data_IF_320351054612
#
_entry.id   IF_320351054612
#
_cell.length_a   1.000
_cell.length_b   1.000
_cell.length_c   1.000
_cell.angle_alpha   90.00
_cell.angle_beta   90.00
_cell.angle_gamma   90.00
#
_symmetry.space_group_name_H-M   'P 1'
#
loop_
_entity.id
_entity.type
_entity.pdbx_description
1 polymer ?
#
# COMPACT_ATOMS: atom_id res chain seq x y z
N UNK A 1 -12.57 -23.62 7.48
CA UNK A 1 -12.54 -22.32 7.46
C UNK A 1 -11.62 -21.73 6.69
N UNK A 2 -10.63 -22.21 6.20
CA UNK A 2 -9.78 -22.02 5.50
C UNK A 2 -10.36 -21.56 3.54
N UNK A 3 -11.29 -22.38 3.54
CA UNK A 3 -11.85 -22.20 2.25
C UNK A 3 -12.79 -21.17 1.62
N UNK A 4 -13.14 -20.98 2.61
CA UNK A 4 -14.76 -20.04 3.13
C UNK A 4 -14.53 -18.40 2.38
N UNK A 5 -13.43 -17.65 2.59
CA UNK A 5 -13.44 -16.19 2.37
C UNK A 5 -12.74 -15.97 1.22
N UNK A 6 -12.03 -16.82 0.58
CA UNK A 6 -11.41 -16.49 -0.73
C UNK A 6 -11.93 -16.84 -2.02
N UNK A 7 -13.17 -17.21 -2.20
CA UNK A 7 -13.92 -17.96 -3.21
C UNK A 7 -14.60 -18.16 -4.26
N UNK A 8 -15.18 -17.73 -2.88
CA UNK A 8 -16.76 -17.47 -3.68
C UNK A 8 -17.29 -15.86 -4.30
N UNK A 9 -16.61 -15.20 -4.22
CA UNK A 9 -16.45 -14.03 -5.04
C UNK A 9 -15.21 -13.31 -6.07
N UNK A 10 -14.06 -14.28 -6.02
CA UNK A 10 -12.82 -13.81 -7.08
C UNK A 10 -13.00 -13.18 -7.85
N UNK A 11 -13.86 -13.58 -8.62
CA UNK A 11 -14.09 -12.43 -10.10
C UNK A 11 -14.71 -11.90 -10.04
N UNK A 12 -15.44 -11.12 -9.23
CA UNK A 12 -16.56 -10.02 -9.03
C UNK A 12 -15.22 -9.25 -8.34
N UNK A 13 -14.61 -9.47 -7.03
CA UNK A 13 -13.61 -8.72 -6.08
C UNK A 13 -12.19 -8.36 -7.10
N UNK A 14 -12.07 -9.44 -7.93
CA UNK A 14 -10.53 -8.70 -8.96
C UNK A 14 -10.76 -8.12 -10.13
N UNK A 15 -12.14 -7.77 -10.69
CA UNK A 15 -12.86 -7.43 -11.43
C UNK A 15 -12.61 -5.95 -10.41
N UNK A 16 -13.18 -5.62 -9.34
CA UNK A 16 -13.47 -4.24 -8.49
C UNK A 16 -12.30 -3.69 -7.83
N UNK A 17 -11.25 -4.39 -8.15
CA UNK A 17 -9.80 -3.84 -7.58
C UNK A 17 -9.41 -3.44 -9.13
N UNK A 18 -9.29 -4.35 -10.10
CA UNK A 18 -8.88 -3.82 -11.36
C UNK A 18 -9.61 -2.50 -12.12
N UNK A 19 -10.92 -2.20 -11.80
CA UNK A 19 -12.02 -0.87 -11.54
C UNK A 19 -10.98 0.14 -11.12
N UNK A 20 -11.06 -0.13 -9.50
CA UNK A 20 -10.53 0.93 -8.84
C UNK A 20 -9.07 1.80 -8.98
N UNK A 21 -7.96 0.46 -9.69
CA UNK A 21 -6.74 1.21 -10.24
C UNK A 21 -7.34 1.75 -11.67
N UNK A 22 -7.85 1.82 -12.60
CA UNK A 22 -8.42 2.12 -13.55
C UNK A 22 -8.73 3.34 -13.44
N UNK A 23 -10.11 3.42 -12.39
CA UNK A 23 -10.17 4.71 -12.23
C UNK A 23 -9.02 5.51 -11.73
N UNK A 24 -8.27 5.13 -10.53
CA UNK A 24 -7.04 6.23 -10.46
C UNK A 24 -6.07 6.51 -11.41
N UNK A 25 -6.01 5.33 -12.62
CA UNK A 25 -4.75 5.71 -13.36
C UNK A 25 -5.53 6.97 -14.44
N UNK A 26 -7.11 6.64 -14.74
CA UNK A 26 -7.32 7.86 -15.08
C UNK A 26 -7.52 9.25 -14.91
N UNK A 27 -7.68 8.72 -13.83
CA UNK A 27 -7.63 10.46 -12.76
C UNK A 27 -6.75 11.15 -12.83
N UNK A 28 -5.60 10.33 -12.82
CA UNK A 28 -3.88 10.84 -12.73
C UNK A 28 -3.56 11.10 -14.45
N UNK A 29 -3.91 10.74 -15.26
CA UNK A 29 -3.79 11.04 -16.42
C UNK A 29 -4.82 12.31 -16.91
N UNK A 30 -5.90 12.97 -16.42
CA UNK A 30 -6.78 13.69 -16.39
C UNK A 30 -6.24 14.60 -16.06
N UNK A 31 -5.22 14.51 -14.69
CA UNK A 31 -4.84 15.41 -13.94
C UNK A 31 -2.86 15.82 -14.46
N UNK A 32 -2.84 15.67 -15.62
CA UNK A 32 -1.60 15.60 -16.29
C UNK A 32 -0.45 14.84 -15.02
N UNK A 33 -0.82 13.84 -14.08
CA UNK A 33 0.50 13.12 -13.74
C UNK A 33 0.82 12.30 -13.74
N UNK A 34 0.28 11.71 -15.05
CA UNK A 34 0.93 10.21 -15.02
C UNK A 34 2.60 9.94 -15.34
N UNK A 35 3.05 11.23 -15.69
CA UNK A 35 4.87 11.23 -15.30
C UNK A 35 5.19 11.00 -14.29
N UNK A 36 4.71 11.85 -13.29
CA UNK A 36 5.11 12.20 -11.95
C UNK A 36 4.75 10.13 -11.53
N UNK A 37 3.77 9.48 -11.41
CA UNK A 37 3.31 8.44 -11.16
C UNK A 37 3.97 7.18 -11.93
N UNK A 38 4.46 7.72 -12.79
CA UNK A 38 5.19 6.74 -13.87
C UNK A 38 6.51 6.51 -13.04
N UNK A 39 7.63 7.70 -12.67
CA UNK A 39 8.63 7.58 -12.37
C UNK A 39 8.61 7.06 -10.64
N UNK A 40 7.89 7.31 -9.67
CA UNK A 40 7.31 7.08 -8.94
C UNK A 40 7.46 5.39 -8.56
N UNK A 41 6.33 4.87 -9.61
CA UNK A 41 5.98 3.58 -9.81
C UNK A 41 7.24 2.72 -10.19
N UNK A 42 8.34 3.32 -11.04
CA UNK A 42 9.22 2.66 -11.06
C UNK A 42 10.42 3.20 -10.17
N UNK A 43 10.77 3.55 -9.66
CA UNK A 43 11.45 3.67 -8.48
C UNK A 43 11.11 2.73 -7.31
N UNK A 44 9.78 3.04 -7.04
CA UNK A 44 9.09 1.37 -6.25
C UNK A 44 9.20 0.74 -6.80
N UNK A 45 9.01 -0.01 -8.05
CA UNK A 45 8.89 -1.43 -8.64
C UNK A 45 10.77 -1.79 -8.48
N UNK A 46 11.54 -0.80 -9.04
CA UNK A 46 13.11 -1.27 -8.75
C UNK A 46 13.41 -1.58 -7.41
N UNK A 47 13.06 -1.10 -6.42
CA UNK A 47 13.45 -0.87 -4.92
C UNK A 47 12.33 -2.37 -4.60
N UNK A 48 11.39 -2.64 -4.93
CA UNK A 48 11.05 -4.10 -4.70
C UNK A 48 11.54 -5.30 -5.40
N UNK A 49 11.48 -4.87 -6.33
CA UNK A 49 12.33 -6.29 -6.66
C UNK A 49 13.91 -6.54 -6.32
N UNK A 50 14.84 -5.36 -5.77
CA UNK A 50 15.98 -5.32 -5.28
C UNK A 50 16.19 -6.03 -3.79
N UNK A 51 14.49 -5.43 -2.83
CA UNK A 51 14.53 -6.10 -1.48
C UNK A 51 14.54 -7.35 -1.89
N UNK A 52 13.44 -7.82 -3.04
CA UNK A 52 13.09 -9.14 -2.82
C UNK A 52 14.10 -9.80 -2.94
N UNK A 53 15.18 -9.23 -3.88
CA UNK A 53 16.33 -10.22 -4.71
C UNK A 53 17.08 -10.23 -3.21
N UNK A 54 17.51 -9.24 -2.37
CA UNK A 54 18.52 -9.29 -1.01
C UNK A 54 18.03 -10.16 -0.40
N UNK A 55 16.60 -10.21 -0.03
CA UNK A 55 16.01 -11.23 0.67
C UNK A 55 15.91 -12.57 0.21
N UNK A 56 16.03 -12.99 -0.96
CA UNK A 56 16.07 -14.07 -1.41
C UNK A 56 17.57 -14.52 -1.44
N UNK A 57 18.31 -14.09 -2.03
CA UNK A 57 19.89 -14.21 -1.93
C UNK A 57 20.17 -14.22 -0.44
N UNK A 58 19.65 -13.80 0.89
CA UNK A 58 20.41 -13.72 1.76
C UNK A 58 19.71 -15.15 2.35
N UNK A 59 18.73 -15.76 1.92
CA UNK A 59 17.95 -17.03 2.26
C UNK A 59 18.97 -17.88 2.27
N UNK A 60 19.25 -17.98 0.91
CA UNK A 60 20.14 -18.88 -0.25
C UNK A 60 21.51 -18.76 0.01
N UNK A 61 21.85 -17.65 0.68
CA UNK A 61 23.68 -17.69 1.08
C UNK A 61 23.32 -18.79 2.07
N UNK A 62 22.62 -18.13 3.12
CA UNK A 62 23.06 -19.02 4.63
C UNK A 62 22.36 -20.40 4.20
N UNK A 63 21.54 -20.87 3.43
CA UNK A 63 21.18 -22.18 2.88
C UNK A 63 22.40 -22.63 2.69
N UNK A 64 23.39 -22.12 1.72
CA UNK A 64 24.17 -22.67 0.76
C UNK A 64 25.85 -23.14 2.37
N UNK A 65 25.72 -21.88 3.18
CA UNK A 65 26.63 -22.15 4.62
C UNK A 65 26.41 -22.98 5.48
N UNK A 66 25.50 -23.46 5.20
CA UNK A 66 24.65 -24.52 6.91
C UNK A 66 24.70 -26.01 6.01
N UNK A 67 24.68 -26.45 4.36
CA UNK A 67 24.57 -27.05 3.73
C UNK A 67 25.90 -27.62 3.63
N UNK A 68 27.15 -26.73 3.21
CA UNK A 68 29.11 -26.52 3.48
C UNK A 68 29.49 -27.06 5.31
N UNK A 69 28.99 -26.61 5.97
CA UNK A 69 28.99 -27.03 7.66
C UNK A 69 28.93 -28.23 7.71
N UNK A 70 27.32 -29.04 7.59
CA UNK A 70 26.68 -30.37 8.05
C UNK A 70 27.17 -31.66 7.07
N UNK A 71 27.79 -30.80 5.94
CA UNK A 71 28.34 -32.19 4.78
C UNK A 71 27.19 -33.23 4.46
N UNK A 72 26.32 -33.43 4.93
CA UNK A 72 25.10 -34.41 4.49
C UNK A 72 23.85 -34.55 4.52
N UNK A 73 23.53 -32.73 4.17
CA UNK A 73 22.14 -32.28 3.49
C UNK A 73 22.05 -32.52 2.05
N UNK A 74 21.46 -33.83 1.82
CA UNK A 74 21.17 -34.01 0.42
C UNK A 74 20.02 -33.14 -0.11
N UNK A 75 20.64 -32.05 -1.11
CA UNK A 75 19.95 -30.74 -1.76
C UNK A 75 18.61 -31.80 -2.30
N UNK A 76 18.40 -32.75 -2.76
CA UNK A 76 17.20 -33.43 -3.21
C UNK A 76 15.95 -33.46 -2.47
N UNK A 77 16.50 -33.34 -1.29
CA UNK A 77 15.30 -33.74 -0.31
C UNK A 77 14.32 -33.08 -0.48
N UNK A 78 13.27 -33.56 -0.87
CA UNK A 78 12.05 -32.83 -1.53
C UNK A 78 11.29 -32.32 -0.24
N UNK A 79 11.05 -32.70 1.11
CA UNK A 79 10.90 -31.37 2.20
C UNK A 79 11.34 -30.25 1.83
N UNK A 80 12.58 -30.17 1.99
CA UNK A 80 13.69 -28.91 1.58
C UNK A 80 13.27 -28.27 0.50
N UNK A 81 12.87 -28.60 -0.72
CA UNK A 81 12.48 -27.86 -2.21
C UNK A 81 11.08 -27.24 -1.85
N UNK A 82 10.19 -28.28 -1.41
CA UNK A 82 8.52 -27.77 -1.32
C UNK A 82 8.59 -26.53 -0.05
N UNK A 83 9.65 -26.44 1.10
CA UNK A 83 9.86 -25.47 1.75
C UNK A 83 10.19 -23.94 0.97
N UNK A 84 11.49 -24.14 0.47
CA UNK A 84 12.14 -23.19 0.05
C UNK A 84 11.30 -22.37 -1.33
N UNK A 85 10.64 -23.72 -1.99
CA UNK A 85 9.87 -22.88 -3.29
C UNK A 85 7.83 -22.49 -2.37
N UNK A 86 7.82 -22.74 -0.82
CA UNK A 86 6.44 -21.57 -0.32
C UNK A 86 7.43 -20.37 0.34
N UNK A 87 8.74 -20.56 0.69
CA UNK A 87 8.81 -19.36 1.19
C UNK A 87 9.38 -18.22 -0.42
N UNK A 88 9.70 -18.57 -1.46
CA UNK A 88 9.91 -17.69 -2.71
C UNK A 88 8.29 -17.36 -3.02
N UNK A 89 7.59 -17.94 -3.15
CA UNK A 89 6.36 -17.83 -3.25
C UNK A 89 5.64 -16.77 -2.38
N UNK A 90 5.71 -17.29 -0.95
CA UNK A 90 5.01 -16.54 -0.14
C UNK A 90 5.72 -14.86 0.29
N UNK A 91 7.05 -14.99 0.05
CA UNK A 91 7.72 -13.52 0.15
C UNK A 91 7.47 -12.82 -0.61
N UNK A 92 7.53 -13.60 -1.61
CA UNK A 92 7.07 -12.25 -3.19
C UNK A 92 5.40 -11.86 -3.32
N UNK A 93 4.65 -12.85 -2.93
CA UNK A 93 3.21 -11.95 -2.37
C UNK A 93 3.34 -11.24 -1.76
N UNK A 94 3.95 -11.45 -0.53
CA UNK A 94 4.22 -9.47 0.30
C UNK A 94 4.30 -8.66 -0.07
N UNK A 95 5.61 -9.03 -0.83
CA UNK A 95 6.30 -8.07 -1.54
C UNK A 95 5.37 -7.20 -2.59
N UNK A 96 4.94 -7.78 -3.47
CA UNK A 96 4.23 -7.34 -4.52
C UNK A 96 3.10 -6.71 -3.98
N UNK A 97 2.44 -7.18 -2.34
CA UNK A 97 1.36 -6.83 -2.19
C UNK A 97 1.73 -5.49 -1.21
N UNK A 98 2.65 -5.34 -0.89
CA UNK A 98 3.08 -3.87 -0.08
C UNK A 98 3.58 -3.07 -1.06
N UNK A 99 4.10 -3.75 -2.28
CA UNK A 99 4.30 -2.74 -3.65
C UNK A 99 2.65 -1.95 -3.89
N UNK A 100 2.12 -2.99 -4.08
CA UNK A 100 0.85 -2.44 -4.58
C UNK A 100 0.09 -0.89 -3.61
N UNK A 101 0.20 -1.52 -2.24
CA UNK A 101 -0.38 -0.30 -0.94
C UNK A 101 0.78 0.92 -1.14
N UNK A 102 1.91 0.93 -1.38
CA UNK A 102 2.39 1.92 -1.53
C UNK A 102 2.33 2.78 -2.78
N UNK A 103 2.32 1.97 -3.84
CA UNK A 103 1.55 2.94 -5.22
C UNK A 103 0.49 3.38 -4.95
N UNK A 104 -0.43 3.16 -4.18
CA UNK A 104 -1.67 3.37 -4.81
C UNK A 104 -2.00 4.70 -3.37
N UNK A 105 -1.05 4.20 -2.75
CA UNK A 105 -1.39 5.47 -1.49
C UNK A 105 -0.52 6.76 -2.28
N UNK A 106 0.65 6.39 -3.12
CA UNK A 106 1.52 7.49 -3.52
C UNK A 106 0.58 8.27 -4.82
N UNK A 107 -0.06 7.80 -5.44
CA UNK A 107 -1.29 7.95 -6.29
C UNK A 107 -2.20 9.08 -5.92
N UNK A 108 -2.87 8.42 -4.49
CA UNK A 108 -3.98 8.86 -4.02
C UNK A 108 -3.01 11.10 -2.88
N UNK A 109 -1.68 10.34 -2.90
CA UNK A 109 -1.06 11.55 -2.27
C UNK A 109 -1.24 12.71 -3.49
N UNK A 110 -0.51 12.07 -4.68
CA UNK A 110 -0.52 12.90 -5.79
C UNK A 110 -1.92 13.88 -6.10
N UNK A 111 -2.88 13.00 -6.13
CA UNK A 111 -4.44 13.51 -6.17
C UNK A 111 -4.80 15.01 -5.25
N UNK A 112 -4.22 14.51 -3.88
CA UNK A 112 -4.45 15.24 -3.28
C UNK A 112 -3.45 16.57 -2.98
N UNK A 113 -2.32 16.25 -3.75
CA UNK A 113 -1.50 17.68 -3.65
C UNK A 113 -1.70 18.28 -5.42
N UNK A 114 -2.87 18.29 -6.36
CA UNK A 114 -2.78 18.45 -7.69
C UNK A 114 -4.38 19.43 -7.08
N UNK A 115 -5.56 18.90 -6.27
CA UNK A 115 -6.28 19.15 -5.82
C UNK A 115 -5.97 20.59 -4.84
N UNK A 116 -4.72 20.79 -4.29
CA UNK A 116 -4.40 21.78 -3.63
C UNK A 116 -4.20 23.27 -4.11
N UNK A 117 -3.45 22.40 -5.51
CA UNK A 117 -2.29 23.60 -6.35
C UNK A 117 -3.74 24.20 -7.33
N UNK A 118 -4.93 24.34 -7.39
CA UNK A 118 -6.06 25.36 -8.21
C UNK A 118 -6.44 26.14 -6.74
N UNK A 119 -6.60 25.72 -5.62
CA UNK A 119 -6.68 26.51 -4.67
C UNK A 119 -6.06 27.51 -3.95
N UNK A 120 -4.16 26.72 -4.07
CA UNK A 120 -3.26 28.07 -3.75
C UNK A 120 -3.52 29.33 -4.83
N UNK A 121 -3.60 29.16 -6.14
CA UNK A 121 -3.61 29.51 -7.46
C UNK A 121 -4.95 30.80 -7.10
N UNK A 122 -5.90 30.93 -6.47
CA UNK A 122 -7.13 31.43 -6.74
C UNK A 122 -7.68 31.47 -8.06
N UNK A 123 -7.66 30.58 -8.87
CA UNK A 123 -8.12 30.83 -10.18
C UNK A 123 -9.34 30.04 -10.56
N UNK A 124 -10.06 29.03 -9.25
CA UNK A 124 -11.03 28.04 -9.19
C UNK A 124 -11.83 28.49 -8.37
N UNK A 125 -13.33 28.48 -8.38
CA UNK A 125 -14.25 28.98 -7.56
C UNK A 125 -14.31 27.22 -6.57
N UNK A 126 -14.51 27.74 -5.27
CA UNK A 126 -15.39 26.93 -4.06
C UNK A 126 -16.09 26.08 -4.59
N UNK A 127 -16.74 26.13 -5.36
CA UNK A 127 -17.95 25.40 -5.48
C UNK A 127 -17.36 23.78 -6.56
N UNK A 128 -16.49 24.55 -7.47
CA UNK A 128 -15.52 24.27 -8.33
C UNK A 128 -15.24 22.60 -7.66
N UNK A 129 -14.01 23.45 -6.72
CA UNK A 129 -13.61 22.47 -5.56
C UNK A 129 -13.97 21.88 -5.01
N UNK A 130 -15.17 22.09 -4.56
CA UNK A 130 -15.95 20.68 -3.77
C UNK A 130 -16.74 19.85 -4.87
N UNK A 131 -17.30 19.96 -5.77
CA UNK A 131 -17.38 18.93 -6.86
C UNK A 131 -16.47 18.38 -7.03
N UNK A 132 -15.36 18.76 -7.26
CA UNK A 132 -13.65 17.72 -7.80
C UNK A 132 -13.32 17.02 -6.56
N UNK A 133 -13.46 17.82 -5.25
CA UNK A 133 -13.06 16.94 -3.88
C UNK A 133 -14.33 15.55 -4.03
N UNK A 134 -15.71 16.04 -4.36
CA UNK A 134 -16.53 14.70 -4.06
C UNK A 134 -16.27 13.69 -5.06
N UNK A 135 -15.81 13.85 -6.18
CA UNK A 135 -15.01 12.67 -7.00
C UNK A 135 -14.10 12.37 -6.24
N UNK A 136 -12.53 12.71 -6.39
CA UNK A 136 -11.89 12.41 -5.34
C UNK A 136 -11.63 11.75 -4.47
N UNK A 137 -12.93 12.30 -3.46
CA UNK A 137 -13.42 11.56 -2.42
C UNK A 137 -14.83 10.17 -1.81
N UNK A 138 -15.06 10.27 -3.34
CA UNK A 138 -15.27 8.57 -4.07
C UNK A 138 -14.26 7.81 -4.72
N UNK A 139 -13.43 8.04 -5.38
CA UNK A 139 -12.40 7.64 -5.64
C UNK A 139 -11.35 6.97 -4.15
N UNK A 140 -10.92 7.34 -3.28
CA UNK A 140 -10.57 6.71 -2.52
C UNK A 140 -11.09 6.00 -1.89
N UNK A 141 -12.89 6.29 -1.24
CA UNK A 141 -13.55 5.62 -0.82
C UNK A 141 -13.68 3.99 -1.44
N UNK A 142 -13.59 3.65 -2.67
CA UNK A 142 -13.71 2.66 -3.93
C UNK A 142 -12.51 1.94 -3.71
N UNK A 143 -11.27 2.89 -3.74
CA UNK A 143 -9.50 2.04 -4.11
C UNK A 143 -9.82 1.58 -2.41
N UNK A 144 -10.47 2.07 -1.01
CA UNK A 144 -9.70 2.00 0.30
C UNK A 144 -10.21 0.20 0.04
N UNK A 145 -11.00 -0.02 -0.34
CA UNK A 145 -11.87 -1.49 -0.16
C UNK A 145 -10.56 -2.49 -0.79
N UNK A 146 -9.93 -2.25 -1.99
CA UNK A 146 -8.77 -2.77 -2.87
C UNK A 146 -8.01 -2.97 -1.31
N UNK A 147 -7.51 -1.63 -0.61
CA UNK A 147 -6.49 -1.82 0.27
C UNK A 147 -6.57 -2.75 1.28
N UNK A 148 -7.99 -3.15 1.84
CA UNK A 148 -8.53 -4.34 3.13
C UNK A 148 -8.54 -5.50 1.98
N UNK A 149 -8.36 -5.75 1.24
CA UNK A 149 -7.89 -7.30 -0.08
C UNK A 149 -6.65 -7.10 0.21
N UNK A 150 -5.87 -6.32 -0.21
CA UNK A 150 -4.24 -6.39 0.17
C UNK A 150 -3.64 -6.72 1.98
N UNK A 151 -4.57 -5.99 3.04
CA UNK A 151 -4.58 -6.32 3.89
C UNK A 151 -4.41 -7.92 4.24
N UNK A 152 -5.63 -8.44 3.76
CA UNK A 152 -5.90 -9.61 4.53
C UNK A 152 -5.30 -10.97 3.75
N UNK A 153 -4.83 -10.34 2.23
CA UNK A 153 -3.80 -11.17 1.85
C UNK A 153 -2.02 -11.56 2.46
N UNK A 154 -2.08 -9.84 3.11
CA UNK A 154 -0.61 -9.73 3.56
C UNK A 154 -0.75 -11.05 4.85
N UNK A 155 -1.86 -10.33 5.62
CA UNK A 155 -1.97 -11.33 7.08
C UNK A 155 -2.21 -12.70 6.79
N UNK A 156 -2.85 -13.36 5.32
CA UNK A 156 -2.60 -14.74 5.45
C UNK A 156 -1.56 -15.06 4.94
N UNK A 157 -0.87 -14.44 4.07
CA UNK A 157 0.60 -14.79 3.74
C UNK A 157 1.98 -14.66 4.29
N UNK A 158 1.62 -13.74 6.25
CA UNK A 158 1.90 -13.84 7.21
C UNK A 158 2.08 -14.96 7.71
N UNK A 159 0.58 -15.70 8.15
CA UNK A 159 1.08 -16.74 8.53
C UNK A 159 1.47 -18.13 8.22
N UNK A 160 2.13 -18.02 6.51
CA UNK A 160 2.67 -18.65 6.11
C UNK A 160 4.32 -18.80 6.33
N UNK A 161 4.00 -17.63 5.73
CA UNK A 161 5.95 -17.38 6.15
C UNK A 161 5.98 -17.51 7.99
N UNK A 162 5.19 -17.76 8.93
CA UNK A 162 5.60 -18.09 10.44
C UNK A 162 5.91 -19.55 10.53
N UNK A 163 4.91 -20.11 9.53
CA UNK A 163 5.06 -21.92 9.61
C UNK A 163 6.44 -21.94 9.16
N UNK A 164 6.99 -21.56 7.99
CA UNK A 164 8.18 -21.30 7.65
C UNK A 164 9.09 -21.38 8.56
N UNK A 165 9.02 -19.91 9.01
CA UNK A 165 10.02 -19.85 10.47
C UNK A 165 10.14 -20.51 11.40
N UNK A 166 9.03 -21.08 12.14
CA UNK A 166 8.82 -22.09 12.84
C UNK A 166 9.28 -23.69 12.23
N UNK A 167 9.40 -24.16 11.15
CA UNK A 167 9.52 -25.10 10.36
C UNK A 167 11.20 -24.82 10.75
N UNK A 168 11.80 -23.74 10.14
CA UNK A 168 13.22 -23.79 10.64
C UNK A 168 14.06 -24.00 11.69
N UNK A 169 13.02 -23.15 12.58
CA UNK A 169 13.34 -23.85 13.71
C UNK A 169 13.27 -24.91 14.31
N UNK A 170 12.76 -25.90 13.93
CA UNK A 170 12.04 -27.18 14.22
C UNK A 170 13.59 -27.88 13.67
N UNK A 171 13.66 -27.66 12.67
CA UNK A 171 14.64 -28.04 12.04
C UNK A 171 16.33 -28.04 12.34
N UNK A 172 16.47 -27.16 12.93
CA UNK A 172 17.70 -26.51 13.71
C UNK A 172 18.48 -25.57 12.96
N UNK A 173 17.54 -24.93 11.44
CA UNK A 173 18.23 -23.96 10.39
C UNK A 173 17.26 -22.33 11.18
N UNK A 174 17.93 -22.18 12.26
CA UNK A 174 17.44 -20.65 13.09
C UNK A 174 18.12 -19.46 12.37
N UNK A 175 18.87 -19.94 11.71
CA UNK A 175 19.18 -18.55 10.96
C UNK A 175 18.50 -18.08 9.79
N UNK A 176 18.04 -19.31 8.71
CA UNK A 176 17.79 -19.44 7.69
C UNK A 176 16.18 -18.61 8.05
N UNK A 177 15.90 -17.74 9.72
CA UNK A 177 14.29 -17.32 9.89
C UNK A 177 15.23 -16.09 9.61
N UNK A 178 16.25 -15.32 9.70
CA UNK A 178 16.51 -14.14 9.43
C UNK A 178 15.77 -13.28 8.13
N UNK A 179 16.01 -13.60 6.88
CA UNK A 179 15.17 -13.16 6.22
C UNK A 179 13.84 -13.06 6.17
N UNK A 180 13.38 -14.35 6.68
CA UNK A 180 11.55 -13.62 6.83
C UNK A 180 11.10 -12.74 7.72
N UNK A 181 12.54 -12.59 8.59
CA UNK A 181 12.03 -11.41 9.82
C UNK A 181 12.10 -10.21 9.34
N UNK A 182 13.45 -9.87 8.29
CA UNK A 182 13.46 -9.06 7.92
C UNK A 182 12.56 -8.38 6.08
N UNK A 183 11.95 -9.52 5.89
CA UNK A 183 10.58 -8.97 5.41
C UNK A 183 9.48 -8.59 6.25
N UNK A 184 8.98 -9.30 7.48
CA UNK A 184 8.37 -8.38 8.57
C UNK A 184 8.72 -6.80 8.76
N UNK A 185 9.58 -6.54 8.30
CA UNK A 185 10.05 -4.90 8.80
C UNK A 185 9.27 -3.80 7.72
N UNK A 186 9.13 -5.00 6.37
CA UNK A 186 8.68 -4.22 5.03
C UNK A 186 6.82 -3.58 5.68
N UNK A 187 6.23 -4.04 6.42
CA UNK A 187 4.81 -3.76 6.86
C UNK A 187 4.93 -2.53 7.78
N UNK A 188 5.90 -2.02 8.82
CA UNK A 188 5.97 -0.54 9.27
C UNK A 188 5.82 0.33 8.32
N UNK A 189 6.84 -0.29 6.87
CA UNK A 189 7.07 1.24 6.45
C UNK A 189 5.54 1.33 4.82
N UNK A 190 5.27 0.22 5.24
CA UNK A 190 3.74 0.40 4.16
C UNK A 190 2.92 1.10 5.42
N UNK A 191 2.31 0.89 6.57
CA UNK A 191 1.78 1.72 7.50
C UNK A 191 2.31 3.27 7.21
N UNK A 192 3.59 3.51 7.31
CA UNK A 192 4.16 4.89 7.57
C UNK A 192 4.13 5.71 6.06
N UNK A 193 4.12 4.81 5.07
CA UNK A 193 3.60 5.81 4.02
C UNK A 193 1.97 5.68 3.80
N UNK A 194 1.67 4.91 4.47
CA UNK A 194 -0.29 5.62 4.59
C UNK A 194 -0.42 6.56 5.63
N UNK A 195 0.38 6.41 6.57
CA UNK A 195 0.19 7.43 7.41
C UNK A 195 0.62 9.08 7.07
N UNK A 196 1.51 8.83 6.58
CA UNK A 196 2.13 10.12 5.52
C UNK A 196 0.96 10.86 4.75
N UNK A 197 0.35 9.43 4.12
CA UNK A 197 -0.86 9.76 2.64
C UNK A 197 -2.06 10.27 3.72
N UNK A 198 -2.76 9.58 4.63
CA UNK A 198 -3.36 10.38 5.51
C UNK A 198 -3.40 11.61 6.46
N UNK A 199 -2.07 12.05 7.10
CA UNK A 199 -1.76 13.57 7.24
C UNK A 199 -1.94 14.14 6.13
N UNK A 200 -1.85 14.01 5.19
CA UNK A 200 -2.05 15.37 3.97
C UNK A 200 -2.97 15.29 3.44
N UNK A 201 -3.65 14.30 3.71
CA UNK A 201 -5.45 14.82 3.40
C UNK A 201 -6.09 15.51 5.02
N UNK A 202 -5.53 14.95 5.91
CA UNK A 202 -6.06 15.54 7.79
C UNK A 202 -5.92 17.59 7.44
N UNK A 203 -4.85 17.24 6.82
CA UNK A 203 -4.04 19.28 6.80
C UNK A 203 -4.92 19.60 5.97
N UNK A 204 -5.43 19.45 5.07
CA UNK A 204 -6.13 19.78 4.11
C UNK A 204 -7.39 21.21 4.57
N UNK A 205 -8.07 20.75 5.54
CA UNK A 205 -9.59 21.86 6.17
C UNK A 205 -8.20 22.86 6.47
N UNK A 206 -7.18 22.57 7.79
CA UNK A 206 -6.59 23.55 8.18
C UNK A 206 -5.91 24.71 6.53
N UNK A 207 -5.23 23.83 5.72
CA UNK A 207 -5.10 24.63 4.48
C UNK A 207 -6.10 25.79 4.21
N UNK A 208 -7.28 25.05 4.00
CA UNK A 208 -8.25 25.95 3.60
C UNK A 208 -8.43 26.85 4.64
N UNK A 209 -8.42 26.99 5.48
CA UNK A 209 -8.69 27.87 6.26
C UNK A 209 -7.24 29.13 6.45
N UNK A 210 -6.25 28.85 6.42
CA UNK A 210 -4.99 29.60 6.49
C UNK A 210 -4.75 30.15 5.53
N UNK A 211 -5.34 30.17 4.64
CA UNK A 211 -5.42 30.75 3.08
C UNK A 211 -6.09 32.27 3.17
N UNK A 212 -5.28 33.18 3.36
CA UNK A 212 -6.39 34.69 3.47
C UNK A 212 -6.94 35.05 2.22
N UNK A 213 -7.86 35.25 1.70
CA UNK A 213 -9.07 35.28 0.85
C UNK A 213 -8.81 36.44 0.16
N UNK A 214 -8.55 36.83 -1.31
CA UNK A 214 -8.32 38.62 -1.78
C UNK A 214 -9.22 39.23 -1.29
N UNK A 215 -9.36 40.38 -1.28
CA UNK A 215 -10.00 41.43 -0.41
C UNK A 215 -11.66 41.14 -1.59
N UNK A 216 -11.61 40.92 -2.39
CA UNK A 216 -12.61 40.34 -3.38
C UNK A 216 -13.42 39.28 -3.34
N UNK A 217 -12.87 38.34 -2.19
CA UNK A 217 -13.70 37.04 -2.85
C UNK A 217 -14.68 36.70 -1.23
N UNK A 218 -15.34 36.22 -1.39
CA UNK A 218 -16.58 35.98 -0.62
C UNK A 218 -15.96 34.45 0.64
N UNK A 219 -15.02 35.58 1.62
CA UNK A 219 -14.74 34.41 2.99
C UNK A 219 -15.77 33.04 3.61
N UNK A 220 -16.66 33.51 3.46
CA UNK A 220 -17.90 32.36 3.45
C UNK A 220 -17.59 31.49 2.90
N UNK A 221 -17.76 31.64 1.73
CA UNK A 221 -17.45 30.22 0.70
C UNK A 221 -16.13 29.26 0.64
N UNK A 222 -14.85 30.08 1.49
CA UNK A 222 -13.47 29.21 1.63
C UNK A 222 -13.99 28.78 3.28
N UNK A 223 -14.43 28.93 4.43
CA UNK A 223 -15.22 28.65 5.34
C UNK A 223 -16.54 27.28 5.16
N UNK A 224 -17.20 27.56 3.96
CA UNK A 224 -18.45 26.42 4.01
C UNK A 224 -17.23 25.21 2.64
N UNK A 225 -16.09 25.77 2.22
CA UNK A 225 -15.22 24.51 1.59
C UNK A 225 -14.74 23.74 2.94
N UNK A 226 -14.00 24.29 3.66
CA UNK A 226 -13.12 24.43 4.90
C UNK A 226 -13.53 23.18 6.31
N UNK A 227 -15.23 23.68 6.21
CA UNK A 227 -16.31 22.76 6.72
C UNK A 227 -16.90 21.56 5.77
N UNK A 228 -17.07 21.67 4.65
CA UNK A 228 -16.65 20.37 3.67
C UNK A 228 -15.73 19.38 3.46
N UNK A 229 -14.99 19.95 3.51
CA UNK A 229 -13.62 18.90 3.17
C UNK A 229 -13.43 18.10 4.58
N UNK A 230 -13.35 19.17 6.07
CA UNK A 230 -13.46 18.30 7.33
C UNK A 230 -14.65 17.28 7.57
N UNK A 231 -16.01 17.39 6.95
CA UNK A 231 -16.94 16.33 7.45
C UNK A 231 -16.91 15.91 6.06
N UNK A 232 -16.20 15.67 4.49
CA UNK A 232 -16.20 14.86 3.86
C UNK A 232 -15.12 13.34 4.44
N UNK A 233 -14.81 13.27 5.70
CA UNK A 233 -13.84 12.07 6.29
C UNK A 233 -12.88 11.48 5.62
N UNK A 234 -12.07 12.39 4.07
CA UNK A 234 -11.65 11.38 3.53
C UNK A 234 -9.71 11.47 3.96
N UNK A 235 -9.58 11.82 5.03
CA UNK A 235 -8.62 11.70 6.03
C UNK A 235 -8.46 10.38 7.52
N UNK A 236 -9.82 9.83 7.52
CA UNK A 236 -9.93 8.51 8.44
C UNK A 236 -9.82 7.11 7.60
N UNK A 237 -10.15 7.64 6.27
CA UNK A 237 -10.55 6.06 5.55
C UNK A 237 -9.36 4.73 5.26
N UNK A 238 -8.11 5.79 5.07
CA UNK A 238 -6.77 4.84 4.63
C UNK A 238 -6.34 4.32 6.44
N UNK A 239 -6.41 5.29 6.99
CA UNK A 239 -5.82 5.31 8.28
C UNK A 239 -6.60 3.69 9.58
N UNK A 240 -7.62 4.34 9.16
CA UNK A 240 -8.99 4.21 10.05
C UNK A 240 -9.16 2.24 9.96
N UNK A 241 -8.92 2.00 8.39
CA UNK A 241 -9.00 0.88 7.39
C UNK A 241 -8.16 -0.06 8.01
N UNK A 242 -7.01 0.82 8.31
CA UNK A 242 -5.39 -0.33 8.73
C UNK A 242 -5.55 -0.83 10.22
N UNK A 243 -5.90 0.52 11.08
CA UNK A 243 -6.11 0.41 12.55
C UNK A 243 -7.15 -0.45 12.99
N UNK A 244 -8.53 -0.51 12.31
CA UNK A 244 -9.64 -1.16 12.75
C UNK A 244 -9.69 -2.82 12.25
N UNK A 245 -8.66 -3.35 11.38
CA UNK A 245 -8.22 -4.53 11.05
C UNK A 245 -7.53 -4.74 12.17
N UNK A 246 -6.61 -4.27 13.21
CA UNK A 246 -6.12 -4.51 13.98
C UNK A 246 -4.61 -4.92 13.95
N UNK A 247 -4.21 -4.24 12.69
CA UNK A 247 -2.46 -4.54 12.66
C UNK A 247 -1.74 -3.36 13.10
#
# INVERSE_FOLDING_TARGET
>A
MLLCWGGINYEERTQLISESLQDLVDALEKKSLDKAFEVWSCTDSLIVVLCWALVLAGRWALLYLEMAEDGAVDPLNYSLAFHELGFFISSGVVIITCFWQVRTSHAMTLIVNSWVEPFLSNKVSCDHLRCEWRAVSGLFRKTSRTFQLCCAMIGFTSVLLILCVLYDFREGHALLALPTIALGLCLPGVLLVHASTTTACKRLPSLVMLWEPSEDSNERDYIDLALFVSMSECGFFIWDTCLTLGL
#
